data_IF_129598132602
#
_entry.id   IF_129598132602
#
_cell.length_a   1.000
_cell.length_b   1.000
_cell.length_c   1.000
_cell.angle_alpha   90.00
_cell.angle_beta   90.00
_cell.angle_gamma   90.00
#
_symmetry.space_group_name_H-M   'P 1'
#
loop_
_entity.id
_entity.type
_entity.pdbx_description
1 polymer ?
#
# COMPACT_ATOMS: atom_id res chain seq x y z
N UNK A 1 20.19 7.04 -3.34
CA UNK A 1 18.98 6.94 -3.54
C UNK A 1 18.71 7.24 -2.00
N UNK A 2 19.02 7.43 -0.93
CA UNK A 2 18.86 7.85 0.22
C UNK A 2 18.23 9.57 0.54
N UNK A 3 18.49 10.10 0.14
CA UNK A 3 17.83 11.22 -0.43
C UNK A 3 16.51 11.75 -0.62
N UNK A 4 15.78 10.10 -1.11
CA UNK A 4 14.35 10.00 -1.52
C UNK A 4 13.77 9.36 -0.56
N UNK A 5 14.00 8.78 0.86
CA UNK A 5 13.36 8.07 1.46
C UNK A 5 12.82 9.43 2.79
N UNK A 6 11.51 9.14 3.01
CA UNK A 6 10.78 9.73 3.64
C UNK A 6 11.41 9.77 4.99
N UNK A 7 10.98 11.06 5.84
CA UNK A 7 11.41 11.36 7.51
C UNK A 7 10.24 10.94 7.96
N UNK A 8 10.36 10.44 9.00
CA UNK A 8 9.05 9.67 9.77
C UNK A 8 8.56 11.17 10.70
N UNK A 9 9.40 11.06 11.28
CA UNK A 9 9.55 12.24 12.10
C UNK A 9 8.83 14.00 11.53
N UNK A 10 9.17 14.10 10.42
CA UNK A 10 8.17 15.01 9.75
C UNK A 10 7.13 14.50 8.98
N UNK A 11 6.63 13.12 9.37
CA UNK A 11 5.48 12.48 8.89
C UNK A 11 4.25 12.54 9.61
N UNK A 12 2.85 12.37 9.48
CA UNK A 12 1.75 12.31 10.20
C UNK A 12 1.88 10.95 10.05
N UNK A 13 1.71 9.98 11.39
CA UNK A 13 1.53 8.82 11.85
C UNK A 13 0.52 7.73 11.71
N UNK A 14 -0.61 8.46 10.74
CA UNK A 14 -1.80 7.62 10.02
C UNK A 14 -2.10 7.60 8.71
N UNK A 15 -1.57 8.68 8.03
CA UNK A 15 -1.46 8.75 6.61
C UNK A 15 -0.18 8.90 6.27
N UNK A 16 0.83 8.83 6.66
CA UNK A 16 2.28 9.51 6.18
C UNK A 16 2.53 10.60 5.72
N UNK A 17 1.80 11.61 5.48
CA UNK A 17 1.93 12.61 4.57
C UNK A 17 2.90 13.87 5.89
N UNK A 18 3.64 14.28 4.85
CA UNK A 18 4.78 15.60 5.70
C UNK A 18 3.67 16.47 6.48
N UNK A 19 4.13 16.43 7.51
CA UNK A 19 3.26 17.40 8.59
C UNK A 19 4.63 17.77 9.57
N UNK A 20 5.04 19.38 9.43
CA UNK A 20 6.40 19.55 10.45
C UNK A 20 5.77 19.06 11.72
N UNK A 21 6.94 18.69 12.64
CA UNK A 21 6.70 17.82 13.58
C UNK A 21 5.87 16.70 14.05
N UNK A 22 5.81 15.81 12.99
CA UNK A 22 5.09 14.60 13.01
C UNK A 22 3.98 14.17 13.54
N UNK A 23 3.11 15.70 13.66
CA UNK A 23 1.62 15.73 14.12
C UNK A 23 0.60 14.80 13.78
N UNK A 24 -0.36 14.30 13.97
CA UNK A 24 -1.43 13.45 12.93
C UNK A 24 -2.37 15.14 12.02
N UNK A 25 -2.24 15.18 10.59
CA UNK A 25 -2.33 15.83 9.94
C UNK A 25 -4.02 16.43 10.20
N UNK A 26 -4.39 17.59 9.87
CA UNK A 26 -6.13 18.05 9.97
C UNK A 26 -6.77 17.13 9.56
N UNK A 27 -6.14 16.32 7.85
CA UNK A 27 -7.86 15.50 7.46
C UNK A 27 -7.56 14.36 7.70
N UNK A 28 -6.69 13.51 8.75
CA UNK A 28 -6.67 12.64 9.61
C UNK A 28 -7.36 12.52 10.72
N UNK A 29 -7.02 13.90 11.32
CA UNK A 29 -8.13 14.70 12.76
C UNK A 29 -9.52 14.67 12.41
N UNK A 30 -10.17 15.13 11.32
CA UNK A 30 -11.23 14.92 10.53
C UNK A 30 -11.90 13.60 10.75
N UNK A 31 -10.93 12.73 10.02
CA UNK A 31 -11.54 11.67 9.51
C UNK A 31 -10.10 10.65 9.57
N UNK A 32 -9.84 9.80 10.84
CA UNK A 32 -9.50 8.75 10.66
C UNK A 32 -9.20 7.81 9.44
N UNK A 33 -8.42 7.67 9.13
CA UNK A 33 -8.25 5.88 7.93
C UNK A 33 -8.90 4.79 8.81
N UNK A 34 -8.72 3.93 8.17
CA UNK A 34 -9.57 2.42 8.61
C UNK A 34 -8.48 1.67 8.98
N UNK A 35 -6.94 2.15 8.27
CA UNK A 35 -5.81 1.03 8.72
C UNK A 35 -5.25 1.95 9.88
N UNK A 36 -4.58 1.07 10.55
CA UNK A 36 -4.08 1.55 11.39
C UNK A 36 -2.76 2.22 11.73
N UNK A 37 -1.89 1.53 10.42
CA UNK A 37 -0.90 2.26 10.76
C UNK A 37 -0.24 2.29 8.91
N UNK A 38 0.49 3.59 8.62
CA UNK A 38 0.91 3.70 7.57
C UNK A 38 1.93 4.19 7.15
N UNK A 39 3.20 3.62 6.53
CA UNK A 39 4.25 3.49 5.95
C UNK A 39 4.87 3.71 4.41
N UNK A 40 5.26 4.70 3.85
CA UNK A 40 5.80 4.81 2.60
C UNK A 40 7.63 4.75 2.83
N UNK A 41 8.42 4.17 2.05
CA UNK A 41 9.47 4.14 2.23
C UNK A 41 10.22 5.68 1.11
N UNK A 42 10.28 5.59 0.60
CA UNK A 42 10.68 6.65 -0.67
C UNK A 42 9.57 7.74 -1.15
N UNK A 43 10.05 8.61 -1.54
CA UNK A 43 9.11 9.56 -2.34
C UNK A 43 8.86 9.52 -3.98
N UNK A 44 7.86 9.59 -4.70
CA UNK A 44 7.47 9.44 -5.55
C UNK A 44 8.07 9.59 -6.84
N UNK A 45 9.24 10.53 -6.89
CA UNK A 45 10.21 11.33 -8.08
C UNK A 45 11.40 10.67 -8.75
N UNK A 46 12.00 11.25 -9.58
CA UNK A 46 12.57 10.56 -10.70
C UNK A 46 13.89 10.64 -9.65
N UNK A 47 14.97 8.94 -9.02
CA UNK A 47 14.76 8.23 -10.34
C UNK A 47 13.55 7.41 -9.88
N UNK A 48 13.10 7.17 -8.37
CA UNK A 48 12.16 6.21 -8.34
C UNK A 48 10.71 6.11 -9.03
N UNK A 49 10.53 6.87 -9.49
CA UNK A 49 9.19 7.13 -10.53
C UNK A 49 9.30 6.40 -11.47
N UNK A 50 10.38 6.30 -12.52
CA UNK A 50 10.73 5.88 -13.35
C UNK A 50 11.49 4.35 -13.10
N UNK A 51 11.84 3.85 -12.15
CA UNK A 51 11.97 2.60 -12.15
C UNK A 51 10.46 1.81 -11.65
N UNK A 52 9.75 2.48 -11.02
CA UNK A 52 8.04 2.25 -10.65
C UNK A 52 7.09 2.39 -12.10
N UNK A 53 7.37 2.81 -12.94
CA UNK A 53 7.37 2.90 -14.39
C UNK A 53 7.44 1.74 -14.94
N UNK A 54 9.21 1.55 -15.28
CA UNK A 54 9.65 0.43 -15.33
C UNK A 54 8.82 -0.61 -15.45
N UNK A 55 8.87 -1.18 -14.06
CA UNK A 55 8.02 -2.18 -13.19
C UNK A 55 6.53 -2.43 -14.20
N UNK A 56 6.24 -1.08 -13.92
CA UNK A 56 4.51 -1.44 -14.05
C UNK A 56 4.12 -1.39 -15.78
N UNK A 57 5.05 -0.86 -16.74
CA UNK A 57 4.76 -0.26 -17.88
C UNK A 57 5.27 -1.12 -19.15
N UNK A 58 6.74 -1.65 -18.73
CA UNK A 58 7.48 -2.39 -19.71
C UNK A 58 7.44 -3.65 -18.91
N UNK A 59 6.99 -4.48 -17.51
CA UNK A 59 7.00 -5.28 -17.11
C UNK A 59 8.04 -5.89 -16.73
N UNK A 60 9.60 -5.18 -16.31
CA UNK A 60 10.58 -5.41 -16.03
C UNK A 60 10.49 -6.15 -14.48
N UNK A 61 10.29 -6.98 -14.54
CA UNK A 61 10.26 -7.74 -13.38
C UNK A 61 11.70 -8.04 -12.52
N UNK A 62 12.93 -7.38 -13.10
CA UNK A 62 14.41 -7.33 -12.83
C UNK A 62 14.18 -6.22 -11.81
N UNK A 63 13.39 -5.38 -12.08
CA UNK A 63 12.95 -3.80 -10.96
C UNK A 63 12.78 -4.21 -10.03
N UNK A 64 11.92 -5.30 -9.43
CA UNK A 64 11.18 -5.70 -8.19
C UNK A 64 11.93 -6.20 -6.90
N UNK A 65 12.96 -6.12 -7.52
CA UNK A 65 14.22 -7.06 -6.39
C UNK A 65 15.04 -5.92 -5.91
N UNK A 66 15.85 -4.50 -7.35
CA UNK A 66 15.96 -3.29 -6.18
C UNK A 66 15.01 -2.31 -5.55
N UNK A 67 13.99 -2.15 -5.81
CA UNK A 67 12.59 -1.45 -5.47
C UNK A 67 12.23 -2.50 -3.62
N UNK A 68 12.55 -3.31 -3.94
CA UNK A 68 12.41 -4.27 -2.27
C UNK A 68 13.23 -4.14 -1.43
N UNK A 69 14.89 -4.16 -2.08
CA UNK A 69 15.41 -4.07 -1.00
C UNK A 69 16.04 -2.26 -0.98
N UNK A 70 15.05 -0.98 -1.46
CA UNK A 70 14.68 0.29 -1.35
C UNK A 70 13.94 0.55 -0.17
N UNK A 71 12.75 -0.79 -0.04
CA UNK A 71 12.19 -0.52 0.64
C UNK A 71 12.57 -0.96 1.56
N UNK A 72 13.16 -2.07 2.23
CA UNK A 72 14.03 -2.47 3.30
C UNK A 72 14.85 -1.47 4.28
N UNK A 73 15.73 -0.31 3.07
CA UNK A 73 16.87 0.29 3.55
C UNK A 73 15.62 1.25 4.20
N UNK A 74 14.21 1.73 4.16
CA UNK A 74 13.89 2.65 4.96
C UNK A 74 12.68 1.98 5.22
N UNK A 75 12.59 0.73 5.97
CA UNK A 75 11.23 0.40 6.53
C UNK A 75 11.10 0.92 7.67
N UNK A 76 9.62 0.32 7.72
CA UNK A 76 9.40 1.00 9.24
C UNK A 76 9.46 0.18 10.29
N UNK A 77 10.18 1.66 11.30
CA UNK A 77 10.53 0.47 12.35
C UNK A 77 9.57 -0.32 13.32
N UNK A 78 8.23 -0.28 13.55
CA UNK A 78 6.78 -1.68 13.86
C UNK A 78 7.02 -2.38 13.45
N UNK A 79 8.04 -2.76 12.33
CA UNK A 79 8.28 -4.16 11.57
C UNK A 79 8.75 -5.31 12.72
N UNK A 80 9.53 -4.68 13.83
CA UNK A 80 10.43 -5.31 15.03
C UNK A 80 9.19 -5.39 15.97
N UNK A 81 8.04 -4.67 16.07
CA UNK A 81 7.47 -4.50 17.74
C UNK A 81 5.76 -5.07 17.05
N UNK A 82 5.58 -5.25 15.95
CA UNK A 82 3.95 -5.84 15.56
C UNK A 82 4.23 -6.90 14.79
N UNK A 83 2.89 -7.80 15.24
CA UNK A 83 3.18 -9.18 14.59
C UNK A 83 1.92 -9.25 13.31
N UNK A 84 2.32 -9.69 12.54
CA UNK A 84 1.21 -10.05 11.24
C UNK A 84 0.89 -11.45 11.01
N UNK A 85 -0.49 -12.02 11.29
CA UNK A 85 -1.17 -13.06 11.12
C UNK A 85 -0.97 -13.44 9.51
N UNK A 86 -1.12 -12.29 8.92
CA UNK A 86 -0.75 -12.62 7.44
C UNK A 86 -0.21 -10.70 6.83
N UNK A 87 0.01 -11.19 5.53
CA UNK A 87 0.79 -10.08 4.51
C UNK A 87 0.13 -10.41 3.26
N UNK A 88 -0.35 -8.95 2.65
CA UNK A 88 -1.64 -8.94 1.07
C UNK A 88 -0.61 -8.34 0.51
N UNK A 89 -0.19 -8.44 -0.79
CA UNK A 89 -0.26 -7.18 -1.60
C UNK A 89 -2.03 -6.45 -2.17
N UNK A 90 -1.60 -5.30 -2.41
CA UNK A 90 -2.87 -4.62 -2.82
C UNK A 90 -3.55 -5.08 -4.26
N UNK A 91 -4.56 -5.67 -3.85
CA UNK A 91 -5.23 -6.53 -5.27
C UNK A 91 -5.47 -5.95 -6.33
N UNK A 92 -5.02 -6.00 -7.23
CA UNK A 92 -5.86 -5.65 -9.10
C UNK A 92 -7.06 -6.18 -9.52
N UNK A 93 -7.86 -5.62 -10.13
CA UNK A 93 -8.49 -5.88 -10.45
C UNK A 93 -8.67 -6.94 -12.19
N UNK A 94 -9.09 -8.26 -12.26
CA UNK A 94 -8.63 -8.82 -12.96
C UNK A 94 -8.50 -8.61 -14.49
N UNK A 95 -9.26 -7.12 -15.05
CA UNK A 95 -9.07 -7.01 -16.19
C UNK A 95 -7.68 -5.72 -16.10
N UNK A 96 -7.10 -5.39 -15.14
CA UNK A 96 -5.97 -4.58 -15.12
C UNK A 96 -4.86 -5.76 -15.16
N UNK A 97 -5.35 -6.77 -14.20
CA UNK A 97 -4.38 -7.96 -14.17
C UNK A 97 -4.07 -8.78 -15.92
N UNK A 98 -5.02 -8.70 -16.53
CA UNK A 98 -4.47 -8.99 -18.02
C UNK A 98 -3.83 -8.38 -18.92
N UNK A 99 -4.65 -7.07 -18.82
CA UNK A 99 -3.39 -6.40 -19.39
C UNK A 99 -2.02 -5.85 -19.27
N UNK A 100 -1.49 -5.86 -17.94
CA UNK A 100 -0.36 -6.09 -17.76
C UNK A 100 0.51 -6.88 -17.22
N UNK A 101 0.06 -8.57 -17.29
CA UNK A 101 0.09 -9.35 -16.99
C UNK A 101 0.30 -10.33 -15.53
N UNK A 102 0.24 -9.35 -14.98
CA UNK A 102 1.31 -9.59 -13.52
C UNK A 102 0.62 -8.43 -12.39
N UNK A 103 0.84 -8.37 -11.50
CA UNK A 103 0.38 -7.28 -10.60
C UNK A 103 1.85 -7.02 -9.11
N UNK A 104 2.12 -5.78 -9.71
CA UNK A 104 3.48 -5.15 -8.89
C UNK A 104 3.83 -5.24 -7.99
N UNK A 105 2.57 -4.85 -6.60
CA UNK A 105 2.53 -4.97 -5.43
C UNK A 105 2.85 -6.64 -5.12
N UNK A 106 2.70 -7.41 -5.97
CA UNK A 106 2.95 -9.08 -5.30
C UNK A 106 4.00 -9.63 -5.61
N UNK A 107 5.13 -8.79 -6.68
CA UNK A 107 6.53 -8.91 -7.20
C UNK A 107 6.92 -8.28 -5.59
N UNK A 108 6.82 -7.13 -5.15
CA UNK A 108 7.62 -7.12 -4.23
C UNK A 108 6.88 -7.60 -2.82
N UNK A 109 5.81 -7.76 -2.72
CA UNK A 109 5.36 -8.95 -1.32
C UNK A 109 6.02 -10.44 -1.40
N UNK A 110 6.29 -10.85 -2.35
CA UNK A 110 6.61 -12.32 -2.36
C UNK A 110 8.45 -11.85 -1.73
N UNK A 111 8.98 -10.84 -2.74
CA UNK A 111 10.59 -10.44 -2.06
C UNK A 111 10.49 -10.36 -0.51
N UNK A 112 9.63 -9.32 -0.33
CA UNK A 112 9.18 -8.69 1.13
C UNK A 112 8.90 -10.34 1.81
N UNK A 113 8.12 -11.03 2.06
CA UNK A 113 7.54 -12.09 2.66
C UNK A 113 8.82 -13.25 2.50
N UNK A 114 9.46 -13.55 1.83
CA UNK A 114 10.81 -13.92 1.93
C UNK A 114 11.73 -13.64 2.77
N UNK A 115 11.78 -12.64 2.89
CA UNK A 115 12.93 -11.54 3.41
C UNK A 115 12.75 -11.76 5.06
N UNK A 116 11.56 -12.12 5.00
CA UNK A 116 11.01 -11.31 6.64
C UNK A 116 10.27 -12.54 7.09
N UNK A 117 10.45 -13.88 6.59
CA UNK A 117 9.54 -14.72 6.79
C UNK A 117 7.84 -14.78 6.88
N UNK A 118 7.26 -13.74 6.46
CA UNK A 118 5.67 -13.87 6.42
C UNK A 118 4.70 -14.59 5.77
N UNK A 119 3.62 -15.11 5.83
CA UNK A 119 2.74 -15.82 5.70
C UNK A 119 2.00 -14.50 4.40
N UNK A 120 1.46 -15.15 3.39
CA UNK A 120 1.23 -14.68 2.23
C UNK A 120 -0.24 -15.48 2.93
N UNK A 121 -1.36 -14.03 2.66
CA UNK A 121 -2.48 -14.71 2.10
C UNK A 121 -3.42 -14.85 1.09
N UNK A 122 -4.07 -15.98 1.01
CA UNK A 122 -4.15 -16.60 -0.13
C UNK A 122 -4.47 -15.55 -1.43
N UNK A 123 -4.05 -15.35 -2.83
CA UNK A 123 -4.38 -14.78 -3.60
C UNK A 123 -5.77 -14.36 -3.98
N UNK A 124 -6.51 -15.47 -4.21
CA UNK A 124 -8.15 -15.32 -4.50
C UNK A 124 -8.83 -14.96 -2.93
N UNK A 125 -8.20 -15.20 -2.31
CA UNK A 125 -8.96 -14.34 -0.98
C UNK A 125 -9.23 -12.85 -0.88
N UNK A 126 -8.71 -12.79 -1.60
CA UNK A 126 -9.22 -11.01 -1.73
C UNK A 126 -9.79 -10.79 -3.45
N UNK A 127 -10.60 -10.31 -3.61
CA UNK A 127 -11.04 -10.34 -4.91
C UNK A 127 -11.26 -8.97 -5.38
N UNK A 128 -11.02 -7.87 -6.63
CA UNK A 128 -11.45 -6.44 -6.78
C UNK A 128 -12.17 -6.42 -7.87
N UNK A 129 -12.95 -5.45 -7.89
CA UNK A 129 -13.65 -5.08 -9.31
C UNK A 129 -13.01 -4.27 -9.86
N UNK A 130 -13.54 -4.53 -11.38
CA UNK A 130 -13.10 -3.54 -11.71
C UNK A 130 -13.68 -1.84 -11.77
N UNK A 131 -12.79 -1.34 -11.99
CA UNK A 131 -13.77 0.45 -11.90
C UNK A 131 -12.71 1.41 -13.23
N UNK A 132 -12.91 2.58 -13.32
CA UNK A 132 -12.60 3.64 -14.16
C UNK A 132 -11.38 3.76 -13.47
N UNK A 133 -10.45 3.71 -14.44
CA UNK A 133 -9.02 4.38 -14.03
C UNK A 133 -8.63 5.74 -13.61
N UNK A 134 -7.81 5.83 -12.69
CA UNK A 134 -8.38 6.56 -11.30
C UNK A 134 -7.30 7.72 -11.76
N UNK A 135 -6.50 7.74 -13.13
CA UNK A 135 -5.46 8.47 -13.26
C UNK A 135 -6.86 9.93 -14.18
N UNK A 136 -7.83 9.29 -14.50
CA UNK A 136 -8.88 10.18 -15.34
C UNK A 136 -9.78 10.87 -14.11
N UNK A 137 -9.73 9.80 -13.34
CA UNK A 137 -11.11 11.09 -11.85
C UNK A 137 -10.49 12.02 -11.38
N UNK A 138 -11.39 12.98 -11.03
CA UNK A 138 -10.90 13.90 -9.75
C UNK A 138 -11.28 13.07 -8.58
N UNK A 139 -11.07 14.27 -7.55
CA UNK A 139 -10.48 13.42 -5.88
C UNK A 139 -11.75 12.82 -5.35
N UNK A 140 -13.17 13.12 -5.71
CA UNK A 140 -14.46 13.12 -5.26
C UNK A 140 -14.77 11.70 -5.84
N UNK A 141 -14.35 11.82 -7.40
CA UNK A 141 -14.68 10.92 -7.91
C UNK A 141 -14.11 9.36 -8.28
N UNK A 142 -13.17 9.65 -7.75
CA UNK A 142 -11.60 8.37 -6.94
C UNK A 142 -12.59 7.54 -6.12
N UNK A 143 -13.08 8.75 -5.06
CA UNK A 143 -13.21 7.86 -3.38
C UNK A 143 -14.65 7.32 -3.62
N UNK A 144 -15.61 7.75 -4.60
CA UNK A 144 -17.00 6.75 -5.21
C UNK A 144 -16.71 5.67 -6.05
N UNK A 145 -15.65 5.34 -7.19
CA UNK A 145 -15.51 4.49 -7.23
C UNK A 145 -14.61 3.43 -7.03
N UNK A 146 -13.79 3.96 -5.31
CA UNK A 146 -13.57 2.82 -4.76
C UNK A 146 -14.41 2.12 -3.70
N UNK A 147 -15.44 3.19 -3.58
CA UNK A 147 -16.41 2.30 -2.32
C UNK A 147 -16.80 0.67 -2.97
N UNK A 148 -16.91 -0.24 -2.68
CA UNK A 148 -17.23 -1.50 -2.50
C UNK A 148 -16.66 -2.06 -3.16
N UNK A 149 -15.13 -1.61 -3.88
CA UNK A 149 -13.97 -2.15 -4.62
C UNK A 149 -13.57 -3.38 -4.53
N UNK A 150 -13.41 -4.07 -3.16
CA UNK A 150 -13.06 -5.36 -2.38
C UNK A 150 -14.06 -6.00 -2.06
N UNK A 151 -14.38 -7.34 -2.61
CA UNK A 151 -14.83 -8.61 -1.53
C UNK A 151 -13.91 -9.51 -1.37
N UNK A 152 -13.88 -9.78 0.40
CA UNK A 152 -13.39 -11.06 0.70
C UNK A 152 -13.90 -12.35 0.52
N UNK A 153 -13.14 -13.57 -0.32
CA UNK A 153 -13.73 -14.78 -0.33
C UNK A 153 -13.39 -15.57 0.72
N UNK A 154 -12.46 -15.56 1.58
CA UNK A 154 -11.65 -16.15 2.29
C UNK A 154 -12.32 -15.70 3.66
N UNK A 155 -12.72 -16.90 4.62
CA UNK A 155 -12.61 -16.91 5.77
C UNK A 155 -11.36 -16.15 6.47
N UNK A 156 -11.49 -15.08 7.32
CA UNK A 156 -10.07 -14.45 7.68
C UNK A 156 -10.63 -15.35 9.32
N UNK A 157 -9.25 -15.88 10.14
CA UNK A 157 -9.16 -15.63 11.68
C UNK A 157 -9.47 -14.47 12.05
N UNK A 158 -10.54 -14.56 13.36
CA UNK A 158 -10.88 -13.23 14.00
C UNK A 158 -9.80 -12.67 14.77
N UNK A 159 -9.88 -11.70 14.81
CA UNK A 159 -8.78 -10.55 15.08
C UNK A 159 -7.30 -10.44 14.14
N UNK A 160 -7.16 -11.23 12.93
CA UNK A 160 -6.17 -11.63 12.27
C UNK A 160 -5.49 -10.21 11.97
N UNK A 161 -4.31 -9.61 12.57
CA UNK A 161 -3.19 -8.67 11.96
C UNK A 161 -3.14 -8.20 10.34
N UNK A 162 -3.35 -7.74 9.63
CA UNK A 162 -2.59 -7.93 8.30
C UNK A 162 -1.83 -6.87 7.80
N UNK A 163 -0.77 -7.34 6.80
CA UNK A 163 -0.06 -5.71 6.18
C UNK A 163 -0.04 -5.57 4.75
N UNK A 164 -0.67 -4.78 4.47
CA UNK A 164 -1.06 -4.79 3.15
C UNK A 164 0.26 -3.96 2.58
N UNK A 165 0.68 -4.38 1.73
CA UNK A 165 1.92 -3.67 0.48
C UNK A 165 1.47 -3.32 -0.58
N UNK A 166 1.71 -2.28 -1.15
CA UNK A 166 1.36 -1.44 -2.43
C UNK A 166 2.69 -0.63 -2.98
N UNK A 167 2.64 -0.74 -4.19
CA UNK A 167 3.74 0.50 -4.75
C UNK A 167 3.57 1.58 -4.63
N UNK A 168 2.49 2.52 -4.69
CA UNK A 168 2.51 3.74 -4.80
C UNK A 168 1.24 4.95 -4.28
N UNK A 169 1.48 5.33 -2.75
CA UNK A 169 0.25 5.51 -1.81
C UNK A 169 0.24 7.00 -2.19
N UNK A 170 -1.35 7.33 -2.89
CA UNK A 170 -1.37 8.74 -3.60
C UNK A 170 -2.30 9.66 -2.53
N UNK A 171 -3.62 9.25 -2.19
CA UNK A 171 -4.69 9.75 -1.26
C UNK A 171 -4.93 8.88 -0.55
N UNK A 172 -4.36 7.61 -0.24
CA UNK A 172 -4.87 6.27 0.52
C UNK A 172 -6.61 5.49 0.58
N UNK A 173 -6.81 6.00 -0.67
CA UNK A 173 -8.70 5.42 -0.60
C UNK A 173 -8.50 4.47 -0.60
N UNK A 174 -7.72 3.72 -1.64
CA UNK A 174 -7.73 1.99 -1.96
C UNK A 174 -7.49 1.45 -0.59
N UNK A 175 -6.40 2.14 -0.03
CA UNK A 175 -5.95 1.26 1.31
C UNK A 175 -6.71 1.30 1.94
N UNK A 176 -7.68 2.35 2.31
CA UNK A 176 -8.25 2.56 3.08
C UNK A 176 -10.14 1.97 3.02
N UNK A 177 -10.29 1.57 1.91
CA UNK A 177 -11.69 0.90 1.38
C UNK A 177 -11.13 -0.77 1.79
N UNK A 178 -9.99 -0.68 1.01
CA UNK A 178 -9.09 -2.57 1.33
C UNK A 178 -9.55 -2.49 3.37
N UNK A 179 -8.57 -2.36 3.53
CA UNK A 179 -8.95 -2.09 5.50
C UNK A 179 -10.21 -1.98 6.00
N UNK A 180 -11.05 -1.40 5.66
CA UNK A 180 -12.55 -1.61 6.14
C UNK A 180 -13.26 -2.56 5.71
N UNK A 181 -12.99 -3.15 4.32
CA UNK A 181 -13.48 -4.35 3.83
C UNK A 181 -12.98 -5.83 4.78
N UNK A 182 -11.38 -5.79 4.87
CA UNK A 182 -10.97 -6.34 6.00
C UNK A 182 -11.55 -6.56 7.25
N UNK A 183 -11.59 -4.95 8.01
CA UNK A 183 -12.28 -5.44 9.41
C UNK A 183 -13.63 -5.39 9.40
N UNK A 184 -14.51 -5.32 8.58
CA UNK A 184 -15.84 -5.87 8.37
C UNK A 184 -15.87 -7.21 7.98
N UNK A 185 -14.61 -7.52 7.61
CA UNK A 185 -14.86 -9.48 8.10
C UNK A 185 -13.76 -9.75 8.66
N UNK A 186 -13.52 -9.58 10.12
CA UNK A 186 -13.15 -9.78 11.31
C UNK A 186 -11.52 -9.83 11.66
N UNK A 187 -10.79 -8.82 10.66
CA UNK A 187 -9.44 -8.68 11.04
C UNK A 187 -9.20 -7.81 12.07
N UNK A 188 -8.49 -7.70 12.88
CA UNK A 188 -7.77 -6.70 13.67
C UNK A 188 -7.34 -5.77 12.95
N UNK A 189 -6.16 -5.34 13.59
CA UNK A 189 -4.90 -4.45 13.19
C UNK A 189 -4.79 -4.39 11.61
N UNK A 190 -4.17 -3.39 10.97
CA UNK A 190 -3.96 -3.11 9.29
C UNK A 190 -3.34 -2.17 9.56
N UNK A 191 -2.21 -2.50 9.11
CA UNK A 191 -0.85 -1.94 8.55
C UNK A 191 -0.94 -1.88 6.94
N UNK A 192 -0.15 -0.50 7.06
CA UNK A 192 0.07 -0.56 5.25
C UNK A 192 1.66 -0.15 4.77
N UNK A 193 2.22 -0.56 4.63
CA UNK A 193 3.61 -0.46 3.52
C UNK A 193 3.75 0.31 2.14
N UNK A 194 3.84 1.27 1.66
CA UNK A 194 4.11 1.36 0.59
C UNK A 194 5.71 1.52 -0.19
N UNK A 195 5.39 1.29 -1.04
CA UNK A 195 7.16 1.74 -1.79
C UNK A 195 7.31 2.90 -1.75
N UNK A 196 6.36 3.79 -2.46
CA UNK A 196 6.67 5.34 -2.58
C UNK A 196 4.84 6.23 -2.11
N UNK A 197 5.51 7.55 -2.27
CA UNK A 197 4.23 8.49 -2.06
C UNK A 197 4.47 9.35 -2.93
N UNK A 198 3.68 10.64 -3.59
CA UNK A 198 4.14 11.30 -4.14
C UNK A 198 4.42 12.68 -3.09
N UNK A 199 5.35 13.27 -3.19
CA UNK A 199 5.40 14.98 -2.73
C UNK A 199 4.51 15.46 -2.15
N UNK A 200 4.31 16.32 -1.28
CA UNK A 200 3.35 17.75 -1.56
C UNK A 200 3.42 18.11 -2.59
N UNK A 201 2.97 18.83 -3.33
CA UNK A 201 3.10 20.14 -4.07
C UNK A 201 2.82 20.99 -2.92
N UNK A 202 4.19 22.05 -2.74
CA UNK A 202 4.18 23.14 -2.42
C UNK A 202 2.88 24.30 -2.53
#
# INVERSE_FOLDING_TARGET
LTEYFIDAAQSCPLCFRHVAGGAVCGSCQKKPPAFDRMWASLYYEPPVSSMIRELKHLADLGMSRPLADLMCQNAPGWLATEHFDFVLPMPLSKERRLKRGFNQSEALTDILAKRYGWTLLPRHAVFRRHGEPQSTLKSDERRRNIKNAFKIKAELPKACNILLIDDVFTTGSTLDELAKTLKKSGAGKIFCWSLARPPMKK
#
